data_IF_659581310187
#
_entry.id   IF_659581310187
#
_cell.length_a   1.000
_cell.length_b   1.000
_cell.length_c   1.000
_cell.angle_alpha   90.00
_cell.angle_beta   90.00
_cell.angle_gamma   90.00
#
_symmetry.space_group_name_H-M   'P 1'
#
loop_
_entity.id
_entity.type
_entity.pdbx_description
1 polymer ?
#
# COMPACT_ATOMS: atom_id res chain seq x y z
N UNK A 1 7.97 -2.60 -9.24
CA UNK A 1 6.72 -2.16 -8.22
C UNK A 1 7.05 -2.87 -7.30
N UNK A 2 6.08 -2.39 -5.84
CA UNK A 2 5.87 -2.60 -5.08
C UNK A 2 4.66 -3.39 -4.53
N UNK A 3 4.14 -3.43 -5.68
CA UNK A 3 2.74 -4.41 -5.62
C UNK A 3 2.53 -4.78 -7.00
N UNK A 4 2.53 -5.77 -7.38
CA UNK A 4 1.65 -6.27 -9.11
C UNK A 4 0.10 -6.50 -8.85
N UNK A 5 -0.34 -5.08 -8.90
CA UNK A 5 -2.18 -6.06 -8.52
C UNK A 5 -2.75 -6.68 -9.60
N UNK A 6 -3.38 -7.48 -8.80
CA UNK A 6 -3.99 -8.40 -9.27
C UNK A 6 -4.73 -8.10 -10.66
N UNK A 7 -5.58 -7.27 -10.87
CA UNK A 7 -6.39 -7.02 -12.36
C UNK A 7 -5.68 -6.87 -13.22
N UNK A 8 -4.23 -6.67 -13.38
CA UNK A 8 -3.12 -6.30 -14.36
C UNK A 8 -2.45 -6.71 -13.95
N UNK A 9 -1.65 -7.66 -14.30
CA UNK A 9 -0.19 -8.84 -13.61
C UNK A 9 0.00 -9.66 -14.02
N UNK A 10 0.94 -9.99 -15.12
CA UNK A 10 1.68 -10.99 -15.65
C UNK A 10 2.85 -11.52 -14.99
N UNK A 11 3.37 -13.11 -14.81
CA UNK A 11 4.37 -13.84 -14.22
C UNK A 11 4.84 -14.55 -14.82
N UNK A 12 5.90 -14.53 -15.31
CA UNK A 12 6.54 -15.83 -15.89
C UNK A 12 6.45 -16.88 -15.27
N UNK A 13 5.90 -17.71 -15.48
CA UNK A 13 5.20 -19.25 -15.13
C UNK A 13 6.64 -19.98 -14.18
N UNK A 14 7.48 -19.86 -14.86
CA UNK A 14 9.06 -20.45 -14.28
C UNK A 14 9.30 -19.89 -13.19
N UNK A 15 9.31 -18.47 -12.98
CA UNK A 15 9.48 -18.01 -12.10
C UNK A 15 8.10 -17.81 -10.67
N UNK A 16 7.66 -18.07 -10.88
CA UNK A 16 6.13 -18.03 -10.23
C UNK A 16 6.15 -19.75 -9.58
N UNK A 17 6.18 -20.84 -10.38
CA UNK A 17 6.63 -22.39 -9.87
C UNK A 17 7.68 -22.20 -8.78
N UNK A 18 8.77 -21.57 -8.70
CA UNK A 18 9.77 -21.78 -7.98
C UNK A 18 9.20 -20.85 -6.15
N UNK A 19 8.16 -20.02 -6.28
CA UNK A 19 7.66 -19.83 -5.24
C UNK A 19 6.40 -20.19 -4.92
N UNK A 20 5.42 -20.99 -5.06
CA UNK A 20 4.38 -21.32 -5.43
C UNK A 20 4.16 -22.23 -3.74
N UNK A 21 5.04 -23.22 -3.48
CA UNK A 21 4.98 -23.78 -2.21
C UNK A 21 5.44 -22.35 -0.94
N UNK A 22 5.91 -21.60 -1.31
CA UNK A 22 6.13 -20.57 -0.02
C UNK A 22 5.29 -19.45 0.30
N UNK A 23 4.42 -19.21 -1.30
CA UNK A 23 3.48 -18.17 -1.11
C UNK A 23 1.79 -19.09 -0.57
N UNK A 24 1.55 -20.45 -1.00
CA UNK A 24 0.73 -21.38 -0.39
C UNK A 24 0.62 -21.57 1.33
N UNK A 25 1.84 -21.53 1.73
CA UNK A 25 1.94 -21.79 2.95
C UNK A 25 2.53 -20.38 3.56
N UNK A 26 1.58 -19.83 3.71
CA UNK A 26 2.29 -18.58 4.04
C UNK A 26 1.40 -18.01 5.57
N UNK A 27 2.03 -17.61 6.64
CA UNK A 27 1.84 -17.94 8.04
C UNK A 27 1.88 -15.95 8.46
N UNK A 28 1.35 -15.75 8.72
CA UNK A 28 1.14 -14.40 9.63
C UNK A 28 0.60 -14.38 10.87
N UNK A 29 1.79 -14.29 11.47
CA UNK A 29 1.51 -13.76 13.26
C UNK A 29 0.90 -15.50 13.99
N UNK A 30 1.56 -16.64 13.26
CA UNK A 30 1.34 -18.01 13.38
C UNK A 30 0.07 -18.57 12.92
N UNK A 31 -0.84 -17.92 12.09
CA UNK A 31 -1.73 -18.26 11.21
C UNK A 31 -1.47 -18.38 9.76
N UNK A 32 -2.33 -19.50 9.20
CA UNK A 32 -2.20 -19.54 7.91
C UNK A 32 -2.89 -18.26 6.99
N UNK A 33 -2.41 -17.38 6.09
CA UNK A 33 -2.89 -16.45 5.60
C UNK A 33 -3.14 -16.55 4.31
N UNK A 34 -4.33 -16.06 3.82
CA UNK A 34 -4.88 -16.26 3.01
C UNK A 34 -5.32 -14.66 1.79
N UNK A 35 -4.60 -13.69 2.37
CA UNK A 35 -4.91 -12.25 2.31
C UNK A 35 -4.04 -11.76 1.52
N UNK A 36 -4.50 -10.44 0.88
CA UNK A 36 -3.57 -9.78 0.47
C UNK A 36 -2.19 -10.26 -0.63
N UNK A 37 -2.54 -11.22 -1.33
CA UNK A 37 -1.82 -11.86 -2.22
C UNK A 37 -0.93 -11.58 -2.76
N UNK A 38 -1.73 -10.34 -3.90
CA UNK A 38 -0.55 -9.41 -4.98
C UNK A 38 0.83 -8.69 -3.95
N UNK A 39 0.57 -8.01 -2.98
CA UNK A 39 1.99 -7.39 -2.79
C UNK A 39 2.64 -8.32 -1.65
N UNK A 40 2.16 -9.67 -1.27
CA UNK A 40 3.02 -10.87 -0.72
C UNK A 40 3.68 -11.66 -1.95
N UNK A 41 3.33 -11.98 -3.15
CA UNK A 41 3.58 -12.38 -3.82
C UNK A 41 4.97 -11.63 -4.96
N UNK A 42 4.36 -10.27 -4.84
CA UNK A 42 5.12 -8.89 -5.17
C UNK A 42 6.64 -9.21 -4.20
N UNK A 43 6.12 -9.29 -3.17
CA UNK A 43 7.73 -9.70 -1.95
C UNK A 43 8.45 -11.23 -2.24
N UNK A 44 7.94 -11.94 -2.42
CA UNK A 44 8.76 -13.13 -2.76
C UNK A 44 9.10 -12.89 -3.78
N UNK A 45 8.99 -12.14 -4.91
CA UNK A 45 9.34 -12.18 -6.24
C UNK A 45 10.85 -11.53 -6.31
N UNK A 46 10.38 -10.24 -5.30
CA UNK A 46 12.17 -9.34 -4.87
C UNK A 46 12.50 -10.12 -4.80
N UNK A 47 12.63 -10.79 -3.44
CA UNK A 47 13.24 -11.45 -2.51
C UNK A 47 14.09 -12.54 -3.02
N UNK A 48 13.44 -13.36 -3.74
CA UNK A 48 13.84 -14.50 -5.10
C UNK A 48 14.79 -13.70 -6.05
N UNK A 49 15.18 -12.68 -6.22
CA UNK A 49 16.21 -11.69 -6.83
C UNK A 49 15.36 -11.41 -8.60
N UNK A 50 14.14 -11.27 -8.29
CA UNK A 50 13.71 -10.92 -10.18
C UNK A 50 13.15 -9.80 -9.79
N UNK A 51 12.67 -9.51 -10.69
CA UNK A 51 12.32 -7.73 -10.80
C UNK A 51 10.87 -7.68 -11.19
N UNK A 52 10.25 -6.72 -10.76
CA UNK A 52 9.04 -6.51 -11.39
C UNK A 52 8.73 -4.64 -11.68
N UNK A 53 8.03 -5.12 -12.93
CA UNK A 53 7.94 -3.54 -13.88
C UNK A 53 6.73 -3.29 -14.00
N UNK A 54 6.68 -1.81 -14.48
CA UNK A 54 5.55 -1.16 -14.55
C UNK A 54 5.17 -1.02 -15.93
N UNK A 55 4.33 -1.47 -16.48
CA UNK A 55 4.07 -1.16 -17.78
C UNK A 55 2.93 -0.46 -17.87
N UNK A 56 3.29 0.96 -18.68
CA UNK A 56 2.38 1.66 -18.84
C UNK A 56 0.65 1.57 -19.75
N UNK A 57 1.09 1.00 -20.57
CA UNK A 57 0.23 0.79 -21.91
C UNK A 57 -0.55 -0.96 -21.57
N UNK A 58 -0.52 -1.67 -20.18
CA UNK A 58 -0.69 -2.81 -19.67
C UNK A 58 -2.16 -2.22 -18.61
N UNK A 59 -3.29 -1.57 -19.33
CA UNK A 59 -4.34 -1.58 -18.69
C UNK A 59 -5.62 -2.77 -18.43
N UNK A 60 -6.13 -2.35 -17.49
CA UNK A 60 -7.24 -3.40 -17.07
C UNK A 60 -8.66 -2.64 -16.76
N UNK A 61 -9.42 -2.58 -17.17
CA UNK A 61 -10.90 -1.89 -16.42
C UNK A 61 -10.93 -2.88 -15.48
N UNK A 62 -11.93 -2.52 -14.10
CA UNK A 62 -12.24 -2.95 -12.89
C UNK A 62 -13.47 -2.31 -12.44
N UNK A 63 -14.09 -3.29 -11.79
CA UNK A 63 -15.36 -2.91 -11.39
C UNK A 63 -15.40 -1.92 -10.13
N UNK A 64 -15.14 -1.02 -9.74
CA UNK A 64 -15.21 -0.21 -8.44
C UNK A 64 -16.96 -0.44 -7.96
N UNK A 65 -16.75 -0.15 -6.26
CA UNK A 65 -18.12 0.03 -5.74
C UNK A 65 -18.53 1.37 -6.11
N UNK A 66 -19.67 1.55 -6.34
CA UNK A 66 -20.08 2.95 -6.46
C UNK A 66 -20.94 3.26 -5.13
N UNK A 67 -20.88 2.72 -3.69
CA UNK A 67 -20.92 3.32 -2.57
C UNK A 67 -20.23 3.52 -1.84
N UNK A 68 -19.88 4.52 -1.02
CA UNK A 68 -19.68 4.56 0.07
C UNK A 68 -18.80 3.30 1.21
N UNK A 69 -20.19 2.45 1.35
CA UNK A 69 -19.92 1.86 2.78
C UNK A 69 -19.18 0.62 2.14
N UNK A 70 -19.33 -0.18 0.92
CA UNK A 70 -18.48 -0.77 0.01
C UNK A 70 -17.00 -0.26 -0.39
N UNK A 71 -17.27 0.79 -0.31
CA UNK A 71 -15.77 1.24 -0.95
C UNK A 71 -14.82 1.48 0.46
N UNK A 72 -15.60 1.71 1.29
CA UNK A 72 -14.69 1.73 2.62
C UNK A 72 -14.11 0.35 3.19
N UNK A 73 -14.67 -0.24 3.33
CA UNK A 73 -14.48 -2.40 3.12
C UNK A 73 -13.59 -2.44 2.55
N UNK A 74 -13.35 -1.67 1.29
CA UNK A 74 -12.48 -2.09 0.47
C UNK A 74 -11.14 -2.04 0.32
N UNK A 75 -11.28 -0.73 1.12
CA UNK A 75 -9.83 0.44 1.45
C UNK A 75 -9.23 -0.13 2.69
N UNK A 76 -10.39 -0.56 4.13
CA UNK A 76 -9.93 -1.12 4.90
C UNK A 76 -9.42 -2.50 4.44
N UNK A 77 -9.55 -3.66 3.37
CA UNK A 77 -8.80 -4.20 3.31
C UNK A 77 -7.58 -4.07 2.76
N UNK A 78 -7.42 -3.24 1.98
CA UNK A 78 -6.42 -2.92 1.10
C UNK A 78 -5.46 -2.27 2.79
N UNK A 79 -5.43 -1.59 3.09
CA UNK A 79 -4.64 -0.75 4.26
C UNK A 79 -4.28 -1.96 5.03
N UNK A 80 -4.88 -3.06 5.43
CA UNK A 80 -4.91 -4.24 6.88
C UNK A 80 -3.97 -4.77 6.05
N UNK A 81 -3.73 -5.64 4.53
CA UNK A 81 -2.70 -5.90 3.52
C UNK A 81 -1.58 -5.58 3.70
N UNK A 82 -1.74 -4.22 3.73
CA UNK A 82 -0.23 -3.57 3.29
C UNK A 82 0.32 -3.18 4.66
N UNK A 83 -0.58 -3.10 6.09
CA UNK A 83 0.15 -2.66 7.04
C UNK A 83 0.80 -4.41 7.95
N UNK A 84 0.35 -5.15 7.04
CA UNK A 84 0.75 -6.29 7.41
C UNK A 84 1.89 -6.76 7.09
N UNK A 85 2.23 -6.13 5.41
CA UNK A 85 3.65 -6.87 4.83
C UNK A 85 4.32 -5.68 4.63
N UNK A 86 4.10 -4.76 5.37
CA UNK A 86 5.39 -3.51 5.57
C UNK A 86 6.22 -4.00 6.93
N UNK A 87 5.78 -5.16 7.39
CA UNK A 87 7.10 -5.78 8.82
C UNK A 87 8.42 -6.72 7.54
N UNK A 88 7.45 -7.14 6.35
CA UNK A 88 8.52 -8.37 5.22
C UNK A 88 9.25 -7.40 4.62
N UNK A 89 8.63 -6.10 3.71
CA UNK A 89 8.66 -5.40 2.94
C UNK A 89 10.07 -4.84 3.39
N UNK A 90 10.11 -4.15 5.22
CA UNK A 90 11.29 -3.64 5.91
C UNK A 90 12.47 -4.18 6.39
N UNK A 91 12.31 -5.73 6.11
CA UNK A 91 13.62 -6.53 5.90
C UNK A 91 14.31 -6.61 4.56
N UNK A 92 13.43 -6.35 3.59
CA UNK A 92 14.16 -6.02 2.01
C UNK A 92 14.32 -4.76 1.96
N UNK A 93 14.26 -3.77 2.03
CA UNK A 93 14.51 -2.73 2.11
C UNK A 93 15.98 -2.28 1.43
N UNK A 94 17.44 -2.90 2.31
CA UNK A 94 18.32 -2.88 1.92
C UNK A 94 18.71 -3.78 0.84
N UNK A 95 18.08 -4.01 -0.28
CA UNK A 95 17.83 -5.20 -1.21
C UNK A 95 17.35 -4.17 -2.22
N UNK A 96 16.68 -3.27 -2.25
CA UNK A 96 15.35 -2.87 -3.05
C UNK A 96 16.21 -1.40 -3.29
N UNK A 97 15.90 -1.38 -4.82
CA UNK A 97 15.94 -0.25 -5.46
C UNK A 97 15.82 1.25 -4.36
N UNK A 98 16.51 2.65 -4.77
CA UNK A 98 16.35 3.62 -3.74
C UNK A 98 14.78 3.72 -4.61
N UNK A 99 14.12 3.91 -5.76
CA UNK A 99 13.40 4.46 -5.62
C UNK A 99 11.68 3.83 -5.10
N UNK A 100 12.02 2.28 -5.09
CA UNK A 100 10.91 1.42 -4.53
C UNK A 100 11.27 1.69 -3.12
N UNK A 101 12.81 1.80 -2.59
CA UNK A 101 13.08 2.05 -1.12
C UNK A 101 11.92 3.59 -0.48
N UNK A 102 12.14 4.29 -1.16
CA UNK A 102 11.01 5.44 -1.03
C UNK A 102 9.85 5.76 -1.42
N UNK A 103 9.28 4.60 -1.87
CA UNK A 103 7.76 4.43 -1.85
C UNK A 103 7.35 3.54 -0.66
N UNK A 104 8.22 2.50 -0.43
CA UNK A 104 7.73 1.84 1.12
C UNK A 104 8.05 2.47 1.83
N UNK A 105 8.66 3.86 2.06
CA UNK A 105 8.67 4.39 3.29
C UNK A 105 7.28 5.44 3.16
N UNK A 106 7.29 5.76 1.86
CA UNK A 106 5.83 7.14 2.00
C UNK A 106 4.78 6.30 2.27
N UNK A 107 5.14 5.07 1.80
CA UNK A 107 3.66 4.38 1.94
C UNK A 107 3.14 4.04 3.37
N UNK A 108 4.45 4.17 4.10
CA UNK A 108 4.25 3.80 5.31
C UNK A 108 3.98 4.78 6.65
N UNK A 109 5.05 5.89 6.26
CA UNK A 109 5.24 6.57 6.96
C UNK A 109 3.81 8.16 7.12
N UNK A 110 3.59 8.53 5.57
CA UNK A 110 2.12 9.00 5.24
C UNK A 110 1.45 8.67 6.05
N UNK A 111 0.82 7.58 6.43
CA UNK A 111 -0.46 7.59 7.04
C UNK A 111 0.05 8.10 8.55
N UNK A 112 1.06 7.33 9.44
CA UNK A 112 1.45 7.63 10.31
C UNK A 112 1.06 9.48 10.83
N UNK A 113 1.86 9.63 9.84
CA UNK A 113 1.77 11.82 10.04
C UNK A 113 0.24 11.84 9.81
N UNK A 114 -0.35 11.41 9.06
CA UNK A 114 -1.86 11.85 8.94
C UNK A 114 -2.81 11.79 10.15
N UNK A 115 -2.35 10.34 10.89
CA UNK A 115 -2.71 9.99 11.87
C UNK A 115 -2.26 11.31 13.14
N UNK A 116 -0.89 11.18 13.47
CA UNK A 116 -0.69 12.26 14.43
C UNK A 116 -0.83 13.81 13.92
N UNK A 117 -0.69 14.12 12.87
CA UNK A 117 -1.15 15.69 12.31
C UNK A 117 -2.72 15.59 12.44
N UNK A 118 -3.56 14.54 12.77
CA UNK A 118 -5.02 14.63 12.68
C UNK A 118 -5.43 15.23 14.68
N UNK A 119 -4.69 13.73 15.42
CA UNK A 119 -4.47 13.29 16.65
C UNK A 119 -4.66 15.11 17.61
N UNK A 120 -2.88 15.96 16.92
CA UNK A 120 -2.67 17.27 17.42
C UNK A 120 -3.71 18.30 17.23
N UNK A 121 -4.25 18.30 15.93
CA UNK A 121 -5.40 18.68 15.32
C UNK A 121 -6.68 19.08 16.00
N UNK A 122 -6.58 18.01 16.73
CA UNK A 122 -8.10 17.56 17.76
C UNK A 122 -7.49 17.84 19.19
N UNK A 123 -6.90 17.82 19.68
CA UNK A 123 -5.83 18.18 20.89
C UNK A 123 -5.87 19.56 20.69
N UNK A 124 -5.16 20.13 19.67
CA UNK A 124 -5.74 22.09 19.44
C UNK A 124 -7.27 22.38 19.73
N UNK A 125 -7.72 21.77 19.15
CA UNK A 125 -9.15 22.12 19.08
C UNK A 125 -9.92 21.72 21.05
N UNK A 126 -9.35 20.96 21.76
CA UNK A 126 -9.85 20.67 22.77
C UNK A 126 -9.34 21.57 23.60
N UNK A 127 -8.30 21.93 24.08
CA UNK A 127 -7.37 22.61 24.45
C UNK A 127 -7.43 24.07 24.42
N UNK A 128 -7.83 24.88 23.12
CA UNK A 128 -7.23 26.34 22.71
C UNK A 128 -8.91 26.68 22.36
N UNK A 129 -9.88 25.64 22.24
CA UNK A 129 -10.95 26.09 21.64
C UNK A 129 -10.73 26.76 20.33
N UNK A 130 -9.59 26.83 19.26
CA UNK A 130 -9.47 27.21 18.10
C UNK A 130 -9.19 26.19 17.23
N UNK A 131 -9.91 26.43 15.81
CA UNK A 131 -10.11 25.30 15.01
C UNK A 131 -8.47 25.50 13.90
N UNK A 132 -7.64 24.21 13.96
CA UNK A 132 -6.53 23.93 13.21
C UNK A 132 -6.40 24.30 11.66
N UNK A 133 -6.59 25.31 11.64
CA UNK A 133 -6.91 25.58 9.80
C UNK A 133 -5.32 25.33 9.21
N UNK A 134 -4.12 25.33 9.65
CA UNK A 134 -3.23 25.12 9.13
C UNK A 134 -3.49 23.36 8.93
N UNK A 135 -3.64 22.98 9.60
CA UNK A 135 -3.69 21.35 9.63
C UNK A 135 -4.48 20.67 8.32
N UNK A 136 -5.75 21.69 8.72
CA UNK A 136 -7.05 21.31 8.08
C UNK A 136 -6.36 21.73 6.60
N UNK A 137 -5.48 22.86 6.01
CA UNK A 137 -5.48 23.12 4.48
C UNK A 137 -4.49 22.38 3.77
N UNK A 138 -3.12 22.16 5.06
CA UNK A 138 -1.88 21.33 4.65
C UNK A 138 -3.46 19.68 4.28
N UNK A 139 -3.80 19.30 4.94
CA UNK A 139 -4.10 17.83 4.34
C UNK A 139 -5.20 17.93 3.25
N UNK A 140 -6.01 19.29 3.37
CA UNK A 140 -6.46 19.24 2.11
C UNK A 140 -5.62 19.48 0.68
N UNK A 141 -4.45 20.49 1.14
CA UNK A 141 -3.58 20.41 -0.67
C UNK A 141 -3.32 19.60 -1.06
N UNK A 142 -2.50 18.54 0.01
CA UNK A 142 -1.72 17.55 -0.13
C UNK A 142 -2.94 16.18 -0.66
N UNK A 143 -4.34 16.51 -0.22
CA UNK A 143 -5.35 15.43 -1.04
C UNK A 143 -5.84 15.62 -2.27
N UNK A 144 -5.58 16.65 -2.22
CA UNK A 144 -6.11 17.79 -3.85
C UNK A 144 -5.07 17.33 -4.64
N UNK A 145 -3.63 17.38 -4.63
CA UNK A 145 -2.49 17.33 -5.13
C UNK A 145 -2.08 15.48 -5.60
N UNK A 146 -2.84 15.07 -4.54
CA UNK A 146 -2.67 13.57 -4.62
C UNK A 146 -3.87 12.79 -5.48
N UNK A 147 -5.05 13.18 -5.70
CA UNK A 147 -6.27 13.01 -6.38
C UNK A 147 -5.96 13.81 -8.17
N UNK A 148 -5.33 15.05 -7.80
CA UNK A 148 -4.44 15.36 -9.49
C UNK A 148 -3.76 14.47 -10.40
N UNK A 149 -2.52 13.62 -9.49
CA UNK A 149 -1.79 13.05 -9.84
C UNK A 149 -1.69 11.97 -10.53
N UNK A 150 -2.84 11.14 -9.67
CA UNK A 150 -3.28 9.87 -9.68
C UNK A 150 -4.80 9.54 -10.65
N UNK A 151 -5.11 11.04 -11.41
CA UNK A 151 -6.30 11.00 -12.33
C UNK A 151 -5.69 10.79 -13.37
N UNK A 152 -4.30 10.45 -13.48
CA UNK A 152 -3.73 10.64 -15.46
C UNK A 152 -2.77 9.61 -15.27
#
# INVERSE_FOLDING_TARGET
VMCCCGPCAMYRRSALLLLLDQYETQFFRGKPSDFGEDRHLTILMLKAGFRTEYVPDAVAATVVPDRLGPYLRQQLRWARSTFRDTFLALRLLPELDRYLTLDVVGQNLGPLLLAVSALAALAQLAITATVPWWTGLIIASMTVVRCSVAAF
#
